data_IF_142348326897
#
_entry.id   IF_142348326897
#
_cell.length_a   1.000
_cell.length_b   1.000
_cell.length_c   1.000
_cell.angle_alpha   90.00
_cell.angle_beta   90.00
_cell.angle_gamma   90.00
#
_symmetry.space_group_name_H-M   'P 1'
#
loop_
_entity.id
_entity.type
_entity.pdbx_description
1 polymer ?
#
# COMPACT_ATOMS: atom_id res chain seq x y z
N UNK A 1 12.29 4.60 4.25
CA UNK A 1 11.66 3.87 4.00
C UNK A 1 12.12 3.02 5.38
N UNK A 2 10.67 2.26 6.41
CA UNK A 2 11.04 1.53 7.67
C UNK A 2 9.77 0.53 7.71
N UNK A 3 10.94 -0.70 8.18
CA UNK A 3 9.88 -1.94 8.77
C UNK A 3 9.44 -1.74 10.15
N UNK A 4 7.80 -2.01 10.00
CA UNK A 4 7.31 -1.68 11.50
C UNK A 4 7.12 -3.03 12.26
N UNK A 5 7.19 -4.56 11.43
CA UNK A 5 6.52 -5.46 11.85
C UNK A 5 7.28 -6.23 10.54
N UNK A 6 7.59 -7.67 11.06
CA UNK A 6 7.70 -9.06 9.83
C UNK A 6 6.94 -10.03 10.60
N UNK A 7 6.58 -10.86 9.70
CA UNK A 7 5.68 -12.31 10.45
C UNK A 7 5.82 -13.17 9.22
N UNK A 8 6.24 -14.55 9.29
CA UNK A 8 6.42 -15.58 8.34
C UNK A 8 4.95 -15.96 8.57
N UNK A 9 4.97 -16.19 6.88
CA UNK A 9 3.13 -16.84 6.23
C UNK A 9 3.26 -17.39 5.31
N UNK A 10 2.76 -18.42 5.23
CA UNK A 10 2.74 -19.35 4.38
C UNK A 10 3.92 -19.74 3.64
N UNK A 11 5.32 -19.70 3.87
CA UNK A 11 6.82 -19.72 3.81
C UNK A 11 7.08 -18.68 3.04
N UNK A 12 6.35 -17.41 2.90
CA UNK A 12 6.56 -16.27 3.20
C UNK A 12 6.96 -15.40 3.85
N UNK A 13 7.24 -13.88 3.89
CA UNK A 13 7.06 -12.83 4.91
C UNK A 13 6.58 -12.03 4.55
N UNK A 14 5.49 -11.40 5.77
CA UNK A 14 4.64 -10.28 5.81
C UNK A 14 5.00 -8.70 6.57
N UNK A 15 5.92 -7.80 5.59
CA UNK A 15 6.07 -6.90 6.26
C UNK A 15 4.77 -5.69 5.97
N UNK A 16 4.91 -4.70 7.37
CA UNK A 16 4.00 -3.84 7.44
C UNK A 16 5.30 -2.54 7.73
N UNK A 17 4.97 -1.35 6.91
CA UNK A 17 6.07 -0.57 6.06
C UNK A 17 5.50 0.84 5.97
N UNK A 18 6.51 1.84 6.56
CA UNK A 18 6.16 3.14 6.30
C UNK A 18 7.39 3.99 5.43
N UNK A 19 6.82 5.31 4.88
CA UNK A 19 7.89 6.18 4.85
C UNK A 19 7.30 7.81 4.22
N UNK A 20 8.11 8.33 4.26
CA UNK A 20 7.85 9.94 4.07
C UNK A 20 7.42 10.02 2.74
N UNK A 21 5.97 10.62 2.14
CA UNK A 21 5.86 10.52 0.72
C UNK A 21 5.95 12.44 0.82
N UNK A 22 6.85 12.13 -0.45
CA UNK A 22 6.27 14.04 -0.73
C UNK A 22 4.86 14.57 -1.74
N UNK A 23 4.14 13.15 -2.19
CA UNK A 23 3.20 13.13 -2.82
C UNK A 23 2.20 13.33 -1.83
N UNK A 24 2.05 13.20 -1.12
CA UNK A 24 1.15 13.27 -0.05
C UNK A 24 1.15 14.36 1.34
N UNK A 25 2.70 14.80 1.23
CA UNK A 25 3.44 15.47 1.91
C UNK A 25 3.07 15.26 3.92
N UNK A 26 2.70 13.85 3.68
CA UNK A 26 2.70 13.00 5.23
C UNK A 26 3.65 11.54 5.27
N UNK A 27 3.49 11.15 6.60
CA UNK A 27 3.88 9.23 6.18
C UNK A 27 2.98 8.89 5.94
N UNK A 28 3.05 7.58 5.26
CA UNK A 28 2.42 6.31 4.09
C UNK A 28 2.29 5.28 4.85
N UNK A 29 1.85 4.36 5.48
CA UNK A 29 1.97 3.30 5.12
C UNK A 29 1.07 2.04 4.17
N UNK A 30 1.90 0.99 4.12
CA UNK A 30 1.57 0.01 3.12
C UNK A 30 1.92 -1.23 4.10
N UNK A 31 1.61 -2.24 3.73
CA UNK A 31 1.84 -3.75 3.68
C UNK A 31 2.72 -4.45 2.52
N UNK A 32 3.20 -5.18 2.46
CA UNK A 32 4.02 -6.21 1.40
C UNK A 32 4.32 -7.61 1.92
N UNK A 33 3.66 -8.46 1.14
CA UNK A 33 3.99 -9.94 1.05
C UNK A 33 5.05 -10.43 -0.17
N UNK A 34 6.27 -10.75 0.63
CA UNK A 34 7.14 -11.52 0.16
C UNK A 34 6.91 -13.33 -0.29
N UNK A 35 6.62 -13.49 -1.63
CA UNK A 35 6.49 -15.38 -1.11
C UNK A 35 7.66 -15.67 -1.39
N UNK A 36 8.26 -16.85 -0.88
CA UNK A 36 9.44 -17.59 -0.61
C UNK A 36 10.74 -17.52 -2.21
N UNK A 37 9.66 -17.49 -2.87
CA UNK A 37 10.08 -17.39 -4.50
C UNK A 37 11.25 -16.40 -4.99
N UNK A 38 11.25 -15.04 -3.70
CA UNK A 38 12.02 -13.96 -3.98
C UNK A 38 13.35 -14.45 -3.92
N UNK A 39 13.33 -15.13 -3.24
CA UNK A 39 15.15 -15.33 -2.97
C UNK A 39 15.91 -16.27 -4.23
N UNK A 40 15.01 -16.74 -4.90
CA UNK A 40 15.55 -16.84 -6.38
C UNK A 40 15.48 -15.83 -7.42
N UNK A 41 15.12 -14.48 -7.27
CA UNK A 41 14.61 -13.53 -7.82
C UNK A 41 13.42 -12.50 -8.36
N UNK A 42 13.50 -11.22 -9.20
CA UNK A 42 12.41 -10.48 -9.21
C UNK A 42 10.63 -11.64 -9.06
N UNK A 43 9.86 -10.89 -8.54
CA UNK A 43 8.66 -12.16 -8.98
C UNK A 43 7.71 -10.32 -9.39
N UNK A 44 6.50 -11.20 -10.17
CA UNK A 44 5.27 -9.63 -10.37
C UNK A 44 4.55 -9.84 -8.91
N UNK A 45 3.99 -8.50 -9.35
CA UNK A 45 3.06 -8.11 -8.43
C UNK A 45 2.03 -7.28 -8.26
N UNK A 46 1.34 -7.86 -7.39
CA UNK A 46 -0.19 -7.39 -7.24
C UNK A 46 -0.83 -6.18 -6.32
N UNK A 47 -1.06 -4.81 -7.14
CA UNK A 47 -1.58 -3.95 -6.20
C UNK A 47 -3.07 -4.14 -5.88
N UNK A 48 -3.10 -4.37 -4.43
CA UNK A 48 -4.57 -4.25 -3.59
C UNK A 48 -5.14 -3.17 -2.96
N UNK A 49 -5.80 -2.44 -3.60
CA UNK A 49 -6.81 -1.12 -3.20
C UNK A 49 -8.09 -1.19 -2.39
N UNK A 50 -7.57 -0.98 -0.92
CA UNK A 50 -8.96 -1.09 -0.21
C UNK A 50 -9.45 -0.49 -0.05
N UNK A 51 -10.86 -0.81 0.32
CA UNK A 51 -12.07 0.29 0.05
C UNK A 51 -12.20 1.23 1.47
N UNK A 52 -13.42 2.10 1.48
CA UNK A 52 -13.08 2.96 2.87
C UNK A 52 -13.15 2.29 4.37
N UNK A 53 -13.05 3.11 4.51
CA UNK A 53 -12.26 3.12 6.33
C UNK A 53 -11.43 1.88 6.68
N UNK A 54 -10.55 1.11 5.51
CA UNK A 54 -9.40 0.18 6.03
C UNK A 54 -8.93 1.01 6.24
N UNK A 55 -7.02 0.46 6.67
CA UNK A 55 -5.92 0.55 6.40
C UNK A 55 -5.11 -0.57 5.73
N UNK A 56 -3.69 -0.36 5.72
CA UNK A 56 -3.02 -1.38 5.06
C UNK A 56 -3.06 -2.62 5.69
N UNK A 57 -3.82 -3.07 7.22
CA UNK A 57 -4.25 -4.16 7.63
C UNK A 57 -5.37 -5.06 7.51
N UNK A 58 -6.44 -4.03 7.32
CA UNK A 58 -7.73 -4.81 6.45
C UNK A 58 -7.65 -6.52 5.53
N UNK A 59 -6.97 -5.75 5.00
CA UNK A 59 -6.92 -6.89 3.85
C UNK A 59 -5.85 -7.84 4.48
N UNK A 60 -4.66 -7.79 4.87
CA UNK A 60 -3.74 -8.35 5.45
C UNK A 60 -4.68 -9.40 6.00
N UNK A 61 -5.32 -9.49 7.32
CA UNK A 61 -5.56 -9.89 8.42
C UNK A 61 -6.75 -11.07 7.79
N UNK A 62 -7.69 -10.31 6.96
CA UNK A 62 -9.60 -10.97 6.60
C UNK A 62 -9.31 -11.76 4.99
N UNK A 63 -8.59 -11.14 4.01
CA UNK A 63 -8.84 -11.83 2.58
C UNK A 63 -7.78 -13.20 2.35
N UNK A 64 -7.30 -13.90 3.37
CA UNK A 64 -7.17 -15.44 2.83
C UNK A 64 -6.21 -15.73 2.09
N UNK A 65 -5.41 -14.26 0.95
CA UNK A 65 -4.86 -14.08 0.09
C UNK A 65 -3.15 -15.09 0.09
N UNK A 66 -2.58 -15.07 0.92
CA UNK A 66 -1.18 -15.45 0.77
C UNK A 66 -0.90 -16.52 0.72
N UNK A 67 -2.05 -17.89 1.42
CA UNK A 67 -1.50 -19.09 0.77
C UNK A 67 -1.50 -19.10 -0.34
N UNK A 68 -2.53 -18.93 -1.75
CA UNK A 68 -2.31 -18.51 -3.10
C UNK A 68 -1.18 -17.63 -3.64
N UNK A 69 -0.97 -16.62 -2.77
CA UNK A 69 0.12 -15.71 -3.30
C UNK A 69 1.03 -16.34 -3.06
N UNK A 70 1.62 -17.17 -2.14
CA UNK A 70 2.96 -17.76 -2.25
C UNK A 70 3.10 -19.32 -3.06
N UNK A 71 1.86 -20.28 -3.37
CA UNK A 71 1.81 -20.79 -4.37
C UNK A 71 2.39 -20.65 -5.54
N UNK A 72 1.57 -19.02 -6.15
CA UNK A 72 1.72 -18.53 -7.44
C UNK A 72 3.07 -17.35 -7.23
N UNK A 73 3.79 -17.35 -6.03
CA UNK A 73 4.97 -16.55 -6.54
C UNK A 73 4.65 -15.29 -6.89
N UNK A 74 3.44 -14.54 -6.07
CA UNK A 74 2.96 -13.51 -6.19
C UNK A 74 3.60 -12.40 -5.31
N UNK A 75 3.70 -11.53 -5.40
CA UNK A 75 4.38 -10.00 -4.60
C UNK A 75 2.92 -9.89 -4.61
N UNK A 76 2.60 -9.00 -3.14
CA UNK A 76 1.29 -8.97 -2.75
C UNK A 76 1.41 -7.24 -2.16
N UNK A 77 1.22 -5.75 -3.10
CA UNK A 77 1.35 -4.28 -1.76
C UNK A 77 -0.23 -3.60 -1.58
N UNK A 78 -0.02 -3.88 0.15
CA UNK A 78 -1.46 -2.98 0.03
C UNK A 78 -1.50 -1.71 0.91
N UNK A 79 -1.22 -0.68 -0.14
CA UNK A 79 -0.72 0.59 0.76
C UNK A 79 -2.74 1.28 1.41
N UNK A 80 -2.69 1.75 2.34
CA UNK A 80 -3.42 2.58 3.04
C UNK A 80 -4.24 3.20 2.28
N UNK A 81 -5.41 3.86 2.46
CA UNK A 81 -6.36 4.49 1.58
C UNK A 81 -6.55 5.61 1.76
N UNK A 82 -5.67 6.34 2.14
CA UNK A 82 -5.73 8.28 2.29
C UNK A 82 -4.51 8.67 3.34
N UNK A 83 -3.98 9.68 3.03
CA UNK A 83 -3.17 10.19 4.04
C UNK A 83 -3.73 10.24 5.36
N UNK A 84 -2.46 10.22 5.97
CA UNK A 84 -3.01 10.24 7.60
C UNK A 84 -2.07 10.92 8.33
N UNK A 85 -2.77 11.76 9.51
CA UNK A 85 -1.99 12.29 10.72
C UNK A 85 -3.41 13.37 11.43
N UNK A 86 -2.61 14.07 12.71
CA UNK A 86 -3.27 15.59 13.33
C UNK A 86 -3.58 16.51 12.13
N UNK A 87 -2.18 16.70 11.36
CA UNK A 87 -2.61 17.98 10.16
C UNK A 87 -2.89 17.08 9.28
N UNK A 88 -3.73 16.49 9.08
CA UNK A 88 -4.47 15.98 7.26
C UNK A 88 -5.50 15.79 7.79
N UNK A 89 -6.24 17.07 7.07
CA UNK A 89 -8.05 17.31 6.42
C UNK A 89 -8.55 16.16 7.07
N UNK A 90 -10.00 16.17 7.90
CA UNK A 90 -10.70 14.96 8.27
C UNK A 90 -11.75 15.18 7.87
N UNK A 91 -13.24 14.27 8.00
CA UNK A 91 -14.52 14.25 7.94
C UNK A 91 -14.97 13.48 9.21
N UNK A 92 -16.09 13.86 10.12
CA UNK A 92 -16.99 13.21 10.49
C UNK A 92 -17.46 12.25 9.90
N UNK A 93 -18.27 12.07 8.58
CA UNK A 93 -18.43 10.93 7.87
C UNK A 93 -17.31 10.59 6.97
N UNK A 94 -17.74 9.25 7.43
CA UNK A 94 -17.17 7.99 7.13
C UNK A 94 -16.13 8.00 5.78
N UNK A 95 -17.26 8.55 4.73
CA UNK A 95 -16.62 8.38 3.25
C UNK A 95 -15.83 9.99 3.01
N UNK A 96 -15.83 10.51 3.59
CA UNK A 96 -14.54 11.80 3.61
C UNK A 96 -13.61 11.64 4.21
N UNK A 97 -12.91 12.23 3.82
CA UNK A 97 -11.35 12.19 4.71
C UNK A 97 -10.37 10.76 4.86
N UNK A 98 -9.63 11.16 6.13
CA UNK A 98 -8.96 9.67 6.40
C UNK A 98 -9.47 8.35 6.56
N UNK A 99 -9.16 7.37 5.64
CA UNK A 99 -9.70 6.19 5.23
C UNK A 99 -10.85 6.06 3.92
N UNK A 100 -10.58 7.69 3.35
CA UNK A 100 -11.70 7.95 1.88
C UNK A 100 -10.98 8.77 1.22
N UNK A 101 -9.84 8.31 0.80
CA UNK A 101 -9.16 9.11 -0.53
C UNK A 101 -9.74 8.78 -1.84
N UNK A 102 -10.43 8.06 -2.32
CA UNK A 102 -11.10 7.55 -3.57
C UNK A 102 -10.24 7.66 -4.49
N UNK A 103 -8.75 7.34 -4.57
CA UNK A 103 -7.81 7.60 -5.45
C UNK A 103 -7.63 8.11 -6.51
N UNK A 104 -8.23 9.28 -5.88
CA UNK A 104 -8.21 10.72 -6.61
C UNK A 104 -6.69 11.85 -6.42
N UNK A 105 -6.32 12.91 -6.98
CA UNK A 105 -5.38 14.00 -6.87
C UNK A 105 -7.05 14.88 -6.50
N UNK A 106 -6.72 15.65 -5.25
CA UNK A 106 -7.94 16.32 -4.97
C UNK A 106 -7.49 17.95 -5.37
N UNK A 107 -8.50 18.62 -5.76
CA UNK A 107 -7.86 19.72 -5.97
C UNK A 107 -8.22 21.04 -5.53
N UNK A 108 -9.41 20.39 -4.24
CA UNK A 108 -10.03 22.06 -3.89
C UNK A 108 -9.68 21.66 -2.12
N UNK A 109 -9.30 22.91 -1.90
CA UNK A 109 -8.69 23.01 -0.19
C UNK A 109 -10.09 22.89 0.73
N UNK A 110 -9.82 22.37 1.65
CA UNK A 110 -8.10 21.68 2.26
C UNK A 110 -7.65 20.53 1.55
N UNK A 111 -8.58 19.86 0.68
CA UNK A 111 -8.15 18.35 0.47
C UNK A 111 -6.78 18.07 0.11
N UNK A 112 -6.56 19.23 -1.14
CA UNK A 112 -5.53 19.09 -2.24
C UNK A 112 -4.02 19.10 -1.39
N UNK A 113 -3.90 20.23 -0.52
CA UNK A 113 -2.44 20.07 0.40
C UNK A 113 -2.15 18.28 0.37
N UNK A 114 -3.12 16.81 0.70
CA UNK A 114 -2.42 15.98 1.47
C UNK A 114 -3.00 14.43 0.40
N UNK A 115 -4.26 15.09 -0.36
CA UNK A 115 -5.05 13.85 -0.69
C UNK A 115 -4.79 13.73 -2.55
N UNK A 116 -3.21 13.63 -2.39
CA UNK A 116 -2.83 12.71 -3.83
C UNK A 116 -2.93 11.33 -4.28
N UNK A 117 -3.81 10.60 -3.77
CA UNK A 117 -3.53 9.49 -3.43
C UNK A 117 -3.65 8.32 -5.15
N UNK A 118 -4.34 9.33 -6.30
CA UNK A 118 -3.51 8.96 -7.12
C UNK A 118 -2.54 9.02 -8.08
N UNK A 119 -1.63 10.38 -7.49
CA UNK A 119 -0.62 10.32 -8.24
C UNK A 119 0.97 9.68 -6.83
N UNK A 120 -0.08 8.95 -5.47
CA UNK A 120 0.99 8.38 -5.06
C UNK A 120 0.61 7.21 -5.38
N UNK A 121 -0.63 6.36 -5.65
CA UNK A 121 -0.38 4.52 -5.99
C UNK A 121 -0.17 4.74 -7.57
N UNK A 122 0.21 5.30 -8.11
CA UNK A 122 0.64 5.38 -10.02
C UNK A 122 2.04 5.80 -9.75
N UNK A 123 2.65 6.30 -9.07
CA UNK A 123 3.84 7.17 -9.79
C UNK A 123 4.71 6.92 -8.44
N UNK A 124 4.36 7.39 -6.81
CA UNK A 124 5.45 7.24 -5.62
C UNK A 124 5.63 5.97 -5.31
N UNK A 125 4.55 5.20 -4.60
CA UNK A 125 4.34 3.80 -4.20
C UNK A 125 5.28 3.22 -4.92
N UNK A 126 5.33 2.63 -6.58
CA UNK A 126 5.92 2.08 -7.65
C UNK A 126 7.11 2.21 -7.55
N UNK A 127 7.70 3.43 -7.22
CA UNK A 127 9.29 4.11 -6.92
C UNK A 127 9.58 3.41 -6.09
N UNK A 128 9.06 3.38 -4.86
CA UNK A 128 9.67 2.99 -3.12
C UNK A 128 9.72 1.63 -3.51
N UNK A 129 8.60 1.00 -4.12
CA UNK A 129 8.75 -0.55 -4.25
C UNK A 129 10.21 -1.13 -5.07
N UNK A 130 9.82 -0.19 -6.00
CA UNK A 130 11.12 -0.82 -6.97
C UNK A 130 12.89 -0.70 -6.66
N UNK A 131 12.76 0.18 -5.63
CA UNK A 131 13.98 0.59 -4.63
C UNK A 131 14.21 -0.54 -3.91
N UNK A 132 13.03 -0.58 -2.76
CA UNK A 132 13.37 -1.21 -1.95
C UNK A 132 13.16 -3.03 -1.62
N UNK A 133 12.55 -3.59 -2.86
CA UNK A 133 11.69 -4.89 -2.98
C UNK A 133 11.89 -5.50 -4.67
N UNK A 134 12.36 -6.98 -4.03
CA UNK A 134 12.35 -7.58 -5.59
C UNK A 134 11.75 -7.97 -6.36
N UNK A 135 10.81 -6.74 -6.43
CA UNK A 135 9.41 -6.70 -7.55
C UNK A 135 9.90 -6.39 -8.96
N UNK A 136 8.97 -7.00 -9.89
CA UNK A 136 9.27 -7.05 -11.23
C UNK A 136 8.10 -5.98 -12.09
N UNK A 137 8.61 -5.45 -11.74
CA UNK A 137 8.05 -3.58 -12.22
C UNK A 137 7.52 -3.74 -14.12
N UNK A 138 7.69 -5.07 -14.65
CA UNK A 138 7.08 -4.75 -15.77
C UNK A 138 6.27 -6.06 -15.81
N UNK A 139 5.61 -6.65 -14.84
CA UNK A 139 4.81 -7.24 -14.72
C UNK A 139 3.79 -6.96 -13.26
N UNK A 140 2.74 -6.26 -13.10
CA UNK A 140 1.98 -5.95 -12.40
C UNK A 140 0.73 -5.58 -12.65
N UNK A 141 0.07 -6.31 -11.31
CA UNK A 141 -1.73 -6.34 -11.71
C UNK A 141 -2.16 -5.37 -10.34
N UNK A 142 -3.70 -5.14 -10.47
CA UNK A 142 -4.25 -4.25 -9.75
C UNK A 142 -5.72 -5.14 -9.40
N UNK A 143 -6.15 -4.57 -8.33
CA UNK A 143 -7.29 -5.14 -7.93
C UNK A 143 -8.22 -4.06 -7.03
#
# INVERSE_FOLDING_TARGET
MQIHSTQQCFGGELSYCSHGSLITGCEMRFSIFLPPQVSAGKRPLLWWLSGLTCTEDNFTAKAGAYRVAAELGLIIVAPDTSPRGENVPDDDAYDLGQGAGFYLDATASPWSEHFRMYSYVIEELPQVIAAEFPADMSAQGVS
#
